data_IF_587368288831
#
_entry.id   IF_587368288831
#
_cell.length_a   1.000
_cell.length_b   1.000
_cell.length_c   1.000
_cell.angle_alpha   90.00
_cell.angle_beta   90.00
_cell.angle_gamma   90.00
#
_symmetry.space_group_name_H-M   'P 1'
#
loop_
_entity.id
_entity.type
_entity.pdbx_description
1 polymer ?
#
# COMPACT_ATOMS: atom_id res chain seq x y z
N UNK A 1 0.33 11.56 -8.70
CA UNK A 1 -0.69 10.81 -9.28
C UNK A 1 -2.02 10.58 -7.85
N UNK A 2 -2.65 11.46 -7.68
CA UNK A 2 -3.27 10.51 -6.54
C UNK A 2 -4.64 10.33 -6.69
N UNK A 3 -4.44 8.67 -7.09
CA UNK A 3 -5.32 7.60 -7.17
C UNK A 3 -5.75 7.16 -6.02
N UNK A 4 -6.87 7.56 -5.38
CA UNK A 4 -7.85 6.95 -4.45
C UNK A 4 -8.37 6.33 -4.97
N UNK A 5 -8.05 4.38 -5.05
CA UNK A 5 -9.01 3.51 -5.10
C UNK A 5 -10.02 3.35 -3.80
N UNK A 6 -11.03 4.21 -4.68
CA UNK A 6 -12.38 3.85 -3.88
C UNK A 6 -13.49 2.47 -4.62
N UNK A 7 -13.72 1.67 -4.00
CA UNK A 7 -14.12 0.79 -4.23
C UNK A 7 -15.76 1.00 -3.20
N UNK A 8 -17.10 1.24 -4.05
CA UNK A 8 -18.04 1.06 -3.89
C UNK A 8 -18.86 -0.37 -4.50
N UNK A 9 -18.87 -0.55 -3.62
CA UNK A 9 -20.33 -1.99 -3.66
C UNK A 9 -21.42 -1.59 -4.07
N UNK A 10 -22.11 -0.37 -4.60
CA UNK A 10 -23.18 -0.31 -5.23
C UNK A 10 -22.97 0.91 -6.30
N UNK A 11 -23.34 0.51 -7.42
CA UNK A 11 -23.52 1.67 -8.75
C UNK A 11 -24.38 2.28 -8.52
N UNK A 12 -24.21 3.27 -9.14
CA UNK A 12 -24.91 4.80 -8.67
C UNK A 12 -25.44 5.31 -10.40
N UNK A 13 -26.62 5.70 -10.50
CA UNK A 13 -26.69 6.18 -12.14
C UNK A 13 -26.16 7.86 -11.70
N UNK A 14 -26.02 8.27 -10.70
CA UNK A 14 -25.38 9.79 -10.29
C UNK A 14 -23.36 9.60 -10.10
N UNK A 15 -22.96 9.92 -10.97
CA UNK A 15 -21.22 10.22 -10.48
C UNK A 15 -20.51 9.91 -9.17
N UNK A 16 -21.63 10.41 -8.41
CA UNK A 16 -20.59 10.28 -7.02
C UNK A 16 -21.56 8.68 -5.82
N UNK A 17 -20.22 7.91 -5.74
CA UNK A 17 -20.76 6.87 -5.04
C UNK A 17 -20.99 7.02 -3.62
N UNK A 18 -22.59 6.45 -3.57
CA UNK A 18 -23.38 6.51 -2.16
C UNK A 18 -22.42 6.23 -0.98
N UNK A 19 -21.99 4.68 -0.65
CA UNK A 19 -20.73 3.94 0.36
C UNK A 19 -19.46 3.72 -0.37
N UNK A 20 -18.51 3.88 0.35
CA UNK A 20 -17.64 3.43 0.34
C UNK A 20 -16.71 2.44 1.29
N UNK A 21 -16.50 1.28 1.28
CA UNK A 21 -16.07 0.73 2.28
C UNK A 21 -14.41 0.63 2.42
N UNK A 22 -13.62 0.54 1.52
CA UNK A 22 -12.34 0.45 1.98
C UNK A 22 -11.90 2.07 0.39
N UNK A 23 -10.77 2.85 1.58
CA UNK A 23 -10.46 3.89 0.79
C UNK A 23 -8.66 3.30 0.71
N UNK A 24 -8.02 2.87 -0.74
CA UNK A 24 -6.75 2.98 -0.68
C UNK A 24 -6.04 4.19 -0.54
N UNK A 25 -5.18 4.86 0.77
CA UNK A 25 -4.76 6.41 0.10
C UNK A 25 -3.18 6.04 1.09
N UNK A 26 -2.37 7.28 0.13
CA UNK A 26 -1.32 7.51 0.25
C UNK A 26 -1.05 8.41 1.87
N UNK A 27 0.74 8.03 2.36
CA UNK A 27 0.36 8.85 3.72
C UNK A 27 0.47 10.30 3.47
N UNK A 28 -0.84 10.56 3.19
CA UNK A 28 -1.72 11.88 3.56
C UNK A 28 -1.85 12.31 4.61
N UNK A 29 -1.34 12.98 5.72
CA UNK A 29 -1.96 13.54 6.60
C UNK A 29 -3.14 14.22 6.51
N UNK A 30 -4.18 13.72 8.01
CA UNK A 30 -5.78 14.42 7.95
C UNK A 30 -6.61 13.86 6.59
N UNK A 31 -6.25 13.02 5.67
CA UNK A 31 -6.51 12.61 4.52
C UNK A 31 -7.90 11.41 4.85
N UNK A 32 -6.85 10.58 5.40
CA UNK A 32 -7.98 9.03 6.23
C UNK A 32 -9.04 9.41 6.76
N UNK A 33 -8.87 10.83 7.74
CA UNK A 33 -9.43 11.59 9.16
C UNK A 33 -11.06 12.44 7.75
N UNK A 34 -10.86 12.58 7.08
CA UNK A 34 -11.44 13.54 5.93
C UNK A 34 -11.80 12.71 5.19
N UNK A 35 -11.74 11.56 4.77
CA UNK A 35 -12.85 10.39 4.16
C UNK A 35 -13.87 10.01 5.34
N UNK A 36 -13.12 9.34 6.37
CA UNK A 36 -14.09 8.67 7.46
C UNK A 36 -15.13 9.84 7.76
N UNK A 37 -15.11 11.00 7.53
CA UNK A 37 -15.87 11.70 8.05
C UNK A 37 -16.83 12.07 6.99
N UNK A 38 -16.86 11.86 5.67
CA UNK A 38 -17.53 12.28 4.58
C UNK A 38 -18.28 10.62 4.76
N UNK A 39 -17.78 9.67 4.52
CA UNK A 39 -18.00 8.36 4.76
C UNK A 39 -17.54 7.37 5.88
N UNK A 40 -18.53 7.60 6.84
CA UNK A 40 -18.61 6.65 8.11
C UNK A 40 -18.43 5.29 8.26
N UNK A 41 -18.43 4.84 6.91
CA UNK A 41 -18.42 2.91 6.78
C UNK A 41 -17.25 2.74 6.26
N UNK A 42 -16.39 3.91 5.82
CA UNK A 42 -15.16 3.50 5.05
C UNK A 42 -13.91 3.49 5.92
N UNK A 43 -13.18 2.33 5.71
CA UNK A 43 -11.97 1.85 6.45
C UNK A 43 -10.78 2.79 5.39
N UNK A 44 -9.73 3.93 5.46
CA UNK A 44 -8.81 4.16 5.13
C UNK A 44 -8.02 3.24 5.48
N UNK A 45 -7.29 2.57 4.45
CA UNK A 45 -6.32 2.08 4.35
C UNK A 45 -4.85 2.75 3.54
N UNK A 46 -3.44 1.74 3.78
CA UNK A 46 -2.46 2.13 3.33
C UNK A 46 -2.70 2.16 1.64
N UNK A 47 -2.24 2.37 0.43
CA UNK A 47 -2.28 1.99 -0.73
C UNK A 47 -0.96 1.02 -0.92
N UNK A 48 -0.91 -0.45 -1.09
CA UNK A 48 0.15 -1.05 -1.22
C UNK A 48 1.05 -0.68 -2.42
N UNK A 49 0.32 -0.62 -3.76
CA UNK A 49 0.38 0.37 -5.36
C UNK A 49 1.67 1.07 -4.65
N UNK A 50 1.53 2.40 -4.30
CA UNK A 50 1.98 3.28 -3.44
C UNK A 50 3.47 3.60 -2.96
N UNK A 51 3.36 1.99 -1.71
CA UNK A 51 4.56 1.68 -1.06
C UNK A 51 5.43 0.79 -1.59
N UNK A 52 5.17 -0.15 -2.87
CA UNK A 52 5.56 -0.72 -3.72
C UNK A 52 6.58 0.12 -5.14
N UNK A 53 5.90 1.58 -4.97
CA UNK A 53 6.26 2.54 -5.84
C UNK A 53 7.20 3.05 -5.26
N UNK A 54 7.07 3.44 -4.34
CA UNK A 54 8.24 4.53 -3.30
C UNK A 54 9.02 3.35 -2.75
N UNK A 55 9.47 2.23 -2.57
CA UNK A 55 10.26 1.40 -2.21
C UNK A 55 11.34 1.03 -3.16
N UNK A 56 10.56 1.32 -4.51
CA UNK A 56 11.34 0.74 -5.69
C UNK A 56 11.97 2.45 -6.33
N UNK A 57 11.47 3.62 -5.52
CA UNK A 57 12.25 4.44 -6.32
C UNK A 57 13.81 4.53 -5.53
N UNK A 58 13.92 4.61 -4.04
CA UNK A 58 14.92 4.53 -3.45
C UNK A 58 16.15 3.28 -4.61
N UNK A 59 15.38 2.43 -5.03
CA UNK A 59 16.88 1.27 -6.00
C UNK A 59 17.16 1.50 -7.55
N UNK A 60 18.59 0.50 -7.59
CA UNK A 60 19.11 0.87 -8.63
C UNK A 60 18.16 -0.25 -9.94
N UNK A 61 17.92 0.33 -10.98
CA UNK A 61 17.06 -0.37 -12.18
C UNK A 61 17.50 -2.05 -11.99
N UNK A 62 18.90 -2.20 -12.09
CA UNK A 62 19.80 -3.70 -12.08
C UNK A 62 19.13 -4.51 -10.99
N UNK A 63 18.83 -4.07 -9.93
CA UNK A 63 17.80 -4.77 -8.31
C UNK A 63 16.29 -4.42 -8.26
N UNK A 64 15.97 -3.75 -9.10
CA UNK A 64 14.16 -3.75 -9.21
C UNK A 64 13.35 -4.72 -9.42
N UNK A 65 13.79 -5.62 -10.48
CA UNK A 65 13.28 -6.75 -10.31
C UNK A 65 13.21 -7.72 -9.49
N UNK A 66 14.20 -7.89 -8.75
CA UNK A 66 14.27 -8.61 -7.72
C UNK A 66 13.94 -8.18 -6.37
N UNK A 67 13.83 -6.95 -6.27
CA UNK A 67 13.70 -6.36 -4.78
C UNK A 67 11.91 -6.03 -4.87
N UNK A 68 11.40 -6.07 -6.28
CA UNK A 68 10.04 -5.61 -5.90
C UNK A 68 9.53 -7.51 -6.32
N UNK A 69 10.17 -8.54 -6.50
CA UNK A 69 9.86 -10.03 -6.35
C UNK A 69 9.77 -10.26 -4.43
N UNK A 70 10.82 -9.64 -3.81
CA UNK A 70 10.89 -9.96 -2.54
C UNK A 70 9.86 -9.60 -1.97
N UNK A 71 9.15 -7.42 -2.40
CA UNK A 71 8.37 -7.16 -1.74
C UNK A 71 6.85 -8.07 -2.05
N UNK A 72 7.33 -8.60 -3.46
CA UNK A 72 5.69 -9.58 -3.63
C UNK A 72 5.62 -10.72 -2.47
N UNK A 73 6.76 -10.94 -1.94
CA UNK A 73 6.36 -12.46 -0.81
C UNK A 73 5.53 -11.85 0.28
N UNK A 74 5.97 -10.23 0.91
CA UNK A 74 5.44 -9.85 1.94
C UNK A 74 3.59 -9.64 1.82
N UNK A 75 3.28 -9.26 0.16
CA UNK A 75 1.94 -9.09 0.66
C UNK A 75 1.12 -10.37 0.21
N UNK A 76 1.89 -11.22 -0.41
CA UNK A 76 1.07 -12.11 -0.73
C UNK A 76 1.24 -13.64 0.30
N UNK A 77 2.03 -13.56 1.38
CA UNK A 77 1.86 -14.01 2.59
C UNK A 77 0.18 -14.74 2.74
N UNK A 78 0.12 -16.37 3.28
CA UNK A 78 -1.32 -15.78 3.59
C UNK A 78 -1.64 -15.75 5.40
N UNK A 79 -0.51 -15.28 5.54
CA UNK A 79 -0.56 -15.20 7.51
C UNK A 79 0.04 -13.93 7.46
N UNK A 80 -0.42 -13.29 8.65
CA UNK A 80 0.60 -12.50 9.03
C UNK A 80 1.85 -12.83 9.60
N UNK A 81 2.16 -14.04 10.63
CA UNK A 81 3.20 -14.14 10.24
C UNK A 81 4.26 -14.87 10.03
N UNK A 82 3.51 -15.50 8.75
CA UNK A 82 4.35 -15.68 7.34
C UNK A 82 4.81 -14.10 6.18
N UNK A 83 3.82 -13.00 6.58
CA UNK A 83 4.40 -11.62 5.84
C UNK A 83 5.01 -10.90 7.06
N UNK A 84 5.36 -11.23 8.09
CA UNK A 84 6.78 -10.64 9.07
C UNK A 84 7.44 -11.46 8.95
N UNK A 85 7.56 -12.51 8.72
CA UNK A 85 9.21 -13.35 8.55
C UNK A 85 9.58 -13.10 7.02
N UNK A 86 8.97 -12.77 6.50
CA UNK A 86 9.03 -12.14 4.86
C UNK A 86 9.69 -11.14 4.66
N UNK A 87 9.02 -10.10 5.61
CA UNK A 87 9.84 -8.69 5.84
C UNK A 87 11.00 -8.59 6.37
N UNK A 88 11.18 -9.82 7.24
CA UNK A 88 12.15 -9.85 8.60
C UNK A 88 13.37 -10.43 7.29
N UNK A 89 13.06 -11.31 6.27
CA UNK A 89 14.07 -11.61 5.09
C UNK A 89 14.83 -10.43 4.43
N UNK A 90 13.63 -10.03 3.84
CA UNK A 90 13.00 -8.81 3.25
C UNK A 90 14.66 -7.37 3.31
N UNK A 91 14.23 -7.05 4.40
CA UNK A 91 15.36 -6.48 5.35
C UNK A 91 16.50 -6.73 5.56
N UNK A 92 17.11 -7.78 5.92
CA UNK A 92 18.43 -8.69 5.90
C UNK A 92 19.25 -8.94 4.81
N UNK A 93 17.86 -8.66 3.38
CA UNK A 93 19.09 -8.88 2.14
C UNK A 93 19.15 -7.28 2.16
N UNK A 94 18.36 -6.62 2.01
CA UNK A 94 18.31 -5.49 1.29
C UNK A 94 18.80 -3.90 1.93
N UNK A 95 18.44 -4.05 3.12
CA UNK A 95 18.79 -2.52 3.90
C UNK A 95 19.95 -2.08 3.75
N UNK A 96 21.12 -3.44 4.16
CA UNK A 96 22.42 -2.63 4.23
C UNK A 96 22.74 -1.79 2.86
N UNK A 97 22.32 -2.11 1.50
CA UNK A 97 21.95 -1.44 0.28
C UNK A 97 20.77 0.04 0.27
N UNK A 98 19.88 -0.62 0.20
CA UNK A 98 18.84 0.20 0.88
C UNK A 98 18.14 0.55 1.96
N UNK A 99 18.36 1.24 2.85
CA UNK A 99 18.32 1.73 3.94
C UNK A 99 16.88 2.37 4.73
N UNK A 100 16.54 2.57 3.43
CA UNK A 100 14.98 3.44 3.76
C UNK A 100 13.57 1.77 2.81
N UNK A 101 14.01 0.67 2.58
CA UNK A 101 12.87 0.30 1.81
C UNK A 101 12.17 -0.37 2.25
N UNK A 102 12.53 -0.97 3.70
CA UNK A 102 11.99 -1.69 4.95
C UNK A 102 11.34 -1.20 5.55
N UNK A 103 10.98 0.49 5.79
CA UNK A 103 10.55 1.22 6.89
C UNK A 103 9.47 2.56 5.86
N UNK A 104 9.20 1.62 4.53
CA UNK A 104 8.36 2.51 3.48
C UNK A 104 6.74 1.88 3.81
#
# INVERSE_FOLDING_TARGET
MFEILAFSANRTPNPRPKDIFIACVDRLTGFPEAIETVFSQTRAQLCLVHLVHNALSYVSYKDRRAVAADLKAIYRAATATDAEAALMNFAAQWDARYPTISKS
#
